data_IF_110282129945
#
_entry.id   IF_110282129945
#
_cell.length_a   1.000
_cell.length_b   1.000
_cell.length_c   1.000
_cell.angle_alpha   90.00
_cell.angle_beta   90.00
_cell.angle_gamma   90.00
#
_symmetry.space_group_name_H-M   'P 1'
#
loop_
_entity.id
_entity.type
_entity.pdbx_description
1 polymer ?
#
# COMPACT_ATOMS: atom_id res chain seq x y z
N UNK A 1 -36.29 -7.59 7.59
CA UNK A 1 -35.28 -7.96 8.22
C UNK A 1 -33.92 -7.32 7.93
N UNK A 2 -33.58 -6.47 8.66
CA UNK A 2 -31.88 -5.99 8.11
C UNK A 2 -31.24 -7.12 8.71
N UNK A 3 -30.43 -7.50 7.71
CA UNK A 3 -29.54 -8.54 8.42
C UNK A 3 -27.79 -7.88 9.15
N UNK A 4 -28.02 -8.26 10.48
CA UNK A 4 -27.02 -7.42 11.48
C UNK A 4 -25.46 -8.43 10.15
N UNK A 5 -24.79 -7.44 9.89
CA UNK A 5 -23.59 -8.13 9.92
C UNK A 5 -22.65 -8.45 10.75
N UNK A 6 -22.54 -9.94 10.92
CA UNK A 6 -21.72 -10.50 11.43
C UNK A 6 -19.97 -10.99 11.89
N UNK A 7 -19.29 -10.17 12.67
CA UNK A 7 -17.82 -10.63 12.13
C UNK A 7 -16.87 -8.99 12.52
N UNK A 8 -15.94 -8.81 11.87
CA UNK A 8 -15.08 -7.67 11.70
C UNK A 8 -15.53 -6.19 11.10
N UNK A 9 -16.55 -6.88 10.18
CA UNK A 9 -17.24 -6.17 9.36
C UNK A 9 -18.57 -4.76 9.92
N UNK A 10 -18.63 -5.92 11.30
CA UNK A 10 -19.80 -5.50 11.81
C UNK A 10 -19.49 -3.89 12.92
N UNK A 11 -18.49 -4.03 13.19
CA UNK A 11 -17.33 -2.85 13.83
C UNK A 11 -17.22 -1.70 12.79
N UNK A 12 -16.60 -2.05 11.96
CA UNK A 12 -16.58 -0.77 10.35
C UNK A 12 -17.93 -0.48 10.32
N UNK A 13 -18.94 -0.57 10.36
CA UNK A 13 -20.27 -1.06 9.50
C UNK A 13 -21.35 0.28 10.68
N UNK A 14 -20.82 0.16 11.55
CA UNK A 14 -21.18 0.76 13.10
C UNK A 14 -20.46 2.00 13.08
N UNK A 15 -19.10 1.91 12.68
CA UNK A 15 -18.74 3.83 12.97
C UNK A 15 -18.99 4.34 11.66
N UNK A 16 -19.00 3.45 10.44
CA UNK A 16 -19.65 4.57 9.66
C UNK A 16 -20.60 4.95 9.62
N UNK A 17 -22.04 4.26 10.59
CA UNK A 17 -23.12 4.47 10.81
C UNK A 17 -23.61 5.58 11.80
N UNK A 18 -22.14 5.64 12.60
CA UNK A 18 -22.03 7.02 13.51
C UNK A 18 -21.58 7.91 13.25
N UNK A 19 -20.83 8.05 11.89
CA UNK A 19 -20.27 8.74 11.20
C UNK A 19 -20.85 9.23 10.15
N UNK A 20 -21.99 8.64 9.74
CA UNK A 20 -22.91 9.76 8.58
C UNK A 20 -24.26 9.40 9.25
N UNK A 21 -24.50 9.34 10.92
CA UNK A 21 -25.76 10.28 11.17
C UNK A 21 -24.79 11.35 11.98
N UNK A 22 -23.39 11.64 12.11
CA UNK A 22 -23.09 12.96 12.59
C UNK A 22 -22.97 13.80 11.46
N UNK A 23 -22.31 13.63 10.55
CA UNK A 23 -22.55 14.09 9.00
C UNK A 23 -23.67 14.48 8.02
N UNK A 24 -24.64 13.50 8.50
CA UNK A 24 -25.88 13.89 7.84
C UNK A 24 -25.62 13.00 6.51
N UNK A 25 -24.44 12.66 5.52
CA UNK A 25 -24.01 11.91 4.28
C UNK A 25 -24.76 10.51 4.13
N UNK A 26 -25.30 10.11 3.52
CA UNK A 26 -25.31 8.77 3.37
C UNK A 26 -24.55 7.49 3.30
N UNK A 27 -24.43 6.68 3.71
CA UNK A 27 -23.74 5.90 4.05
C UNK A 27 -22.90 5.06 2.77
N UNK A 28 -23.60 5.18 1.78
CA UNK A 28 -23.16 4.73 0.17
C UNK A 28 -22.03 5.31 -0.53
N UNK A 29 -22.22 6.77 0.00
CA UNK A 29 -21.11 7.98 -0.38
C UNK A 29 -20.15 8.06 0.34
N UNK A 30 -20.32 8.00 1.54
CA UNK A 30 -19.59 7.85 2.65
C UNK A 30 -17.91 6.26 2.62
N UNK A 31 -19.06 5.83 1.78
CA UNK A 31 -18.19 3.92 1.52
C UNK A 31 -17.43 4.03 0.48
N UNK A 32 -17.88 4.44 -0.73
CA UNK A 32 -17.11 5.53 -1.77
C UNK A 32 -15.99 6.26 -1.52
N UNK A 33 -16.51 7.01 -1.00
CA UNK A 33 -15.50 8.38 -0.82
C UNK A 33 -14.40 7.97 0.34
N UNK A 34 -14.52 6.96 0.96
CA UNK A 34 -13.90 6.68 1.59
C UNK A 34 -12.31 5.42 0.73
N UNK A 35 -13.26 4.69 -0.25
CA UNK A 35 -12.55 3.48 -1.33
C UNK A 35 -11.63 4.55 -1.75
N UNK A 36 -12.20 5.62 -2.60
CA UNK A 36 -11.23 6.93 -3.25
C UNK A 36 -10.27 6.91 -2.58
N UNK A 37 -10.29 7.70 -1.77
CA UNK A 37 -9.31 8.41 -0.70
C UNK A 37 -8.06 7.03 -0.36
N UNK A 38 -8.92 6.23 0.00
CA UNK A 38 -8.24 4.96 0.48
C UNK A 38 -6.74 4.94 -0.95
N UNK A 39 -7.61 4.47 -1.65
CA UNK A 39 -7.06 4.31 -3.15
C UNK A 39 -5.87 5.49 -3.41
N UNK A 40 -6.44 6.71 -3.27
CA UNK A 40 -4.69 7.91 -3.84
C UNK A 40 -4.31 7.82 -2.40
N UNK A 41 -4.36 7.53 -1.32
CA UNK A 41 -3.60 7.69 -0.37
C UNK A 41 -2.19 6.36 0.11
N UNK A 42 -2.92 5.20 -0.65
CA UNK A 42 -2.17 4.05 -1.51
C UNK A 42 -1.01 4.41 -2.58
N UNK A 43 -1.71 5.43 -3.68
CA UNK A 43 -0.72 5.60 -5.00
C UNK A 43 -0.18 6.75 -4.46
N UNK A 44 -0.09 8.01 -3.62
CA UNK A 44 0.46 8.86 -3.78
C UNK A 44 2.12 8.72 -3.20
N UNK A 45 1.93 8.05 -1.22
CA UNK A 45 3.04 7.53 -1.14
C UNK A 45 4.21 6.48 -1.95
N UNK A 46 3.17 5.54 -2.59
CA UNK A 46 4.07 4.66 -3.36
C UNK A 46 4.73 5.35 -4.46
N UNK A 47 4.24 6.10 -5.17
CA UNK A 47 4.96 6.74 -6.43
C UNK A 47 5.76 7.95 -5.61
N UNK A 48 5.58 8.74 -5.31
CA UNK A 48 6.52 9.37 -4.48
C UNK A 48 7.51 9.11 -3.87
N UNK A 49 7.46 8.28 -2.56
CA UNK A 49 8.78 7.64 -2.13
C UNK A 49 9.68 6.75 -3.29
N UNK A 50 9.09 6.18 -4.13
CA UNK A 50 9.66 5.55 -5.53
C UNK A 50 10.62 6.56 -5.89
N UNK A 51 9.99 8.42 -6.20
CA UNK A 51 10.83 9.20 -7.10
C UNK A 51 11.64 9.65 -5.87
N UNK A 52 11.67 9.47 -4.68
CA UNK A 52 12.08 10.98 -3.79
C UNK A 52 13.79 9.29 -3.53
N UNK A 53 13.25 8.49 -3.60
CA UNK A 53 14.61 7.43 -3.05
C UNK A 53 15.12 7.51 -4.01
N UNK A 54 14.84 7.15 -5.08
CA UNK A 54 15.61 7.13 -6.75
C UNK A 54 16.11 8.74 -6.78
N UNK A 55 15.60 9.76 -6.76
CA UNK A 55 16.45 10.55 -6.82
C UNK A 55 17.53 11.15 -5.59
N UNK A 56 17.16 10.75 -4.39
CA UNK A 56 18.48 10.40 -3.61
C UNK A 56 19.37 9.15 -3.30
N UNK A 57 19.59 8.43 -4.36
CA UNK A 57 20.06 6.85 -4.64
C UNK A 57 19.99 6.30 -3.11
N UNK A 58 19.39 6.53 -2.31
CA UNK A 58 19.04 5.82 -0.81
C UNK A 58 18.60 4.15 -0.73
N UNK A 59 18.13 4.08 -2.14
CA UNK A 59 17.44 2.71 -2.16
C UNK A 59 18.01 1.50 -1.53
N UNK A 60 19.00 1.49 -2.32
CA UNK A 60 20.01 0.40 -2.07
C UNK A 60 20.56 0.09 -0.97
N UNK A 61 21.15 1.15 -0.53
CA UNK A 61 21.57 1.65 1.04
C UNK A 61 20.40 1.23 1.80
N UNK A 62 19.13 1.53 1.63
CA UNK A 62 18.17 1.13 2.81
C UNK A 62 18.17 -0.41 2.80
N UNK A 63 17.85 -0.71 1.38
CA UNK A 63 17.55 -2.30 1.45
C UNK A 63 18.88 -3.31 1.87
N UNK A 64 20.07 -3.00 1.30
CA UNK A 64 21.29 -3.40 2.12
C UNK A 64 21.75 -3.92 3.69
N UNK A 65 21.12 -2.47 3.64
CA UNK A 65 21.01 -2.52 5.52
C UNK A 65 20.06 -3.33 6.21
N UNK A 66 18.90 -2.91 5.83
CA UNK A 66 17.63 -3.61 6.83
C UNK A 66 18.39 -5.30 6.37
N UNK A 67 18.62 -5.65 4.94
CA UNK A 67 18.73 -7.23 5.20
C UNK A 67 20.23 -7.55 5.91
N UNK A 68 21.28 -6.70 6.15
CA UNK A 68 22.31 -7.15 6.86
C UNK A 68 21.87 -7.13 8.76
N UNK A 69 21.34 -6.22 8.54
CA UNK A 69 20.64 -5.76 10.26
C UNK A 69 20.19 -7.41 10.50
N UNK A 70 19.04 -7.19 9.76
CA UNK A 70 18.25 -8.78 9.60
C UNK A 70 18.89 -9.74 10.13
N UNK A 71 20.10 -10.64 9.05
CA UNK A 71 20.93 -11.74 9.25
C UNK A 71 21.88 -11.27 10.31
N UNK A 72 22.61 -10.05 10.42
CA UNK A 72 23.16 -10.23 12.53
C UNK A 72 22.29 -10.65 13.73
N UNK A 73 21.47 -9.63 13.46
CA UNK A 73 20.20 -10.11 14.91
C UNK A 73 20.17 -11.62 14.88
N UNK A 74 19.43 -12.38 13.34
CA UNK A 74 19.35 -13.69 13.72
C UNK A 74 20.15 -14.44 14.12
N UNK A 75 21.85 -14.53 14.08
CA UNK A 75 22.73 -15.01 14.10
C UNK A 75 23.44 -14.89 15.26
N UNK A 76 22.90 -13.55 16.31
CA UNK A 76 23.04 -13.17 17.79
C UNK A 76 21.91 -13.95 18.50
N UNK A 77 20.79 -13.87 18.21
CA UNK A 77 19.49 -15.00 19.00
C UNK A 77 20.27 -16.15 18.93
N UNK A 78 20.75 -16.77 17.88
CA UNK A 78 21.13 -18.09 17.39
C UNK A 78 21.86 -18.50 18.67
N UNK A 79 22.48 -17.28 19.26
CA UNK A 79 24.06 -17.98 19.92
C UNK A 79 23.60 -17.65 21.56
N UNK A 80 22.58 -16.72 21.86
CA UNK A 80 22.15 -16.30 23.03
C UNK A 80 20.65 -16.75 23.43
N UNK A 81 20.14 -18.18 23.03
CA UNK A 81 19.15 -18.54 23.53
C UNK A 81 19.12 -18.95 24.38
N UNK A 82 18.98 -18.07 25.83
CA UNK A 82 18.65 -18.29 27.14
C UNK A 82 17.83 -17.23 27.41
N UNK A 83 16.51 -16.98 28.16
CA UNK A 83 15.95 -16.30 29.38
C UNK A 83 15.22 -15.21 28.27
N UNK A 84 13.53 -15.30 27.97
CA UNK A 84 12.43 -14.27 27.28
C UNK A 84 12.60 -13.19 28.33
N UNK A 85 12.99 -11.91 27.63
CA UNK A 85 12.60 -10.27 27.71
C UNK A 85 11.37 -10.19 26.56
N UNK A 86 10.18 -10.12 26.42
CA UNK A 86 8.74 -9.76 25.71
C UNK A 86 9.56 -8.56 25.09
N UNK A 87 10.12 -7.75 25.47
CA UNK A 87 10.92 -6.20 24.80
C UNK A 87 11.30 -7.03 23.41
N UNK A 88 12.38 -8.06 23.45
CA UNK A 88 13.19 -8.34 22.39
C UNK A 88 12.17 -9.73 21.65
N UNK A 89 11.47 -9.70 21.96
CA UNK A 89 10.64 -10.61 20.95
C UNK A 89 9.97 -10.13 20.24
N UNK A 90 9.26 -8.33 20.61
CA UNK A 90 8.87 -7.76 19.51
C UNK A 90 9.35 -7.67 18.71
N UNK A 91 10.88 -6.67 18.46
CA UNK A 91 11.66 -6.00 18.25
C UNK A 91 12.55 -7.33 16.94
N UNK A 92 12.01 -8.68 17.45
CA UNK A 92 12.60 -9.69 16.11
C UNK A 92 11.86 -9.90 15.60
N UNK A 93 9.84 -10.38 15.82
CA UNK A 93 9.16 -10.16 15.25
C UNK A 93 9.01 -9.15 14.45
N UNK A 94 9.25 -7.75 14.57
CA UNK A 94 9.36 -6.76 13.90
C UNK A 94 10.24 -6.57 12.77
N UNK A 95 11.43 -7.30 12.55
CA UNK A 95 12.68 -7.48 11.83
C UNK A 95 12.15 -8.48 10.92
N UNK A 96 11.77 -9.73 11.37
CA UNK A 96 11.55 -10.51 10.23
C UNK A 96 9.85 -10.20 9.70
N UNK A 97 9.29 -9.56 9.96
CA UNK A 97 8.15 -9.15 9.42
C UNK A 97 8.58 -7.76 8.17
N UNK A 98 9.93 -7.28 8.61
CA UNK A 98 10.35 -6.17 7.59
C UNK A 98 11.07 -6.40 6.32
N UNK A 99 11.92 -7.86 6.75
CA UNK A 99 12.59 -8.72 5.72
C UNK A 99 11.43 -9.55 4.48
N UNK A 100 10.29 -9.86 5.61
CA UNK A 100 9.43 -10.60 4.93
C UNK A 100 8.95 -9.84 3.85
N UNK A 101 8.84 -8.78 4.08
CA UNK A 101 8.16 -7.06 3.41
C UNK A 101 9.24 -6.34 2.09
N UNK A 102 10.34 -7.21 2.01
CA UNK A 102 11.24 -6.89 1.35
C UNK A 102 11.30 -7.87 0.65
N UNK A 103 10.99 -8.70 0.88
CA UNK A 103 10.98 -10.33 -0.13
C UNK A 103 10.15 -10.05 -1.36
N UNK A 104 8.74 -9.61 -0.41
CA UNK A 104 7.53 -9.74 -0.82
C UNK A 104 7.51 -8.23 -2.06
N UNK A 105 8.55 -7.51 -1.74
CA UNK A 105 8.63 -6.32 -2.30
C UNK A 105 9.15 -6.50 -3.61
N UNK A 106 10.40 -7.02 -3.52
CA UNK A 106 11.24 -7.98 -4.35
C UNK A 106 10.76 -8.67 -5.92
N UNK A 107 9.66 -9.61 -4.93
CA UNK A 107 8.91 -10.36 -6.19
C UNK A 107 8.11 -9.17 -6.90
N UNK A 108 6.89 -8.80 -6.28
CA UNK A 108 6.51 -7.47 -6.69
C UNK A 108 6.77 -6.47 -7.44
N UNK A 109 7.92 -5.72 -7.37
CA UNK A 109 8.89 -5.37 -8.30
C UNK A 109 9.31 -5.93 -9.53
N UNK A 110 9.70 -7.57 -9.46
CA UNK A 110 9.86 -8.09 -10.85
C UNK A 110 8.54 -8.45 -11.67
N UNK A 111 7.71 -8.48 -10.98
CA UNK A 111 6.43 -8.72 -11.69
C UNK A 111 5.66 -7.71 -12.06
N UNK A 112 5.59 -6.49 -11.56
CA UNK A 112 4.97 -5.53 -12.42
C UNK A 112 6.18 -4.66 -13.11
N UNK A 113 7.19 -4.75 -13.03
CA UNK A 113 8.56 -4.25 -13.76
C UNK A 113 8.55 -5.41 -15.07
N UNK A 114 8.38 -6.90 -14.85
CA UNK A 114 8.08 -7.53 -16.12
C UNK A 114 6.79 -7.16 -16.93
N UNK A 115 5.38 -7.07 -16.50
CA UNK A 115 4.39 -6.37 -16.93
C UNK A 115 4.18 -5.44 -17.90
N UNK A 116 4.87 -4.67 -17.60
CA UNK A 116 4.61 -3.03 -17.43
C UNK A 116 5.80 -2.59 -18.51
N UNK A 117 7.00 -2.97 -18.11
CA UNK A 117 8.31 -2.69 -18.55
C UNK A 117 8.99 -1.52 -17.73
N UNK A 118 9.20 -1.73 -16.27
CA UNK A 118 9.03 -0.56 -15.66
C UNK A 118 10.48 -0.97 -14.63
N UNK A 119 10.80 -0.11 -13.61
CA UNK A 119 12.00 -0.70 -13.11
C UNK A 119 13.19 -1.04 -13.53
N UNK A 120 13.44 -0.76 -15.27
CA UNK A 120 14.31 -1.05 -16.01
C UNK A 120 14.37 -2.40 -16.51
N UNK A 121 13.45 -3.83 -16.05
CA UNK A 121 12.81 -4.67 -16.61
C UNK A 121 11.94 -4.64 -17.93
N UNK A 122 12.24 -5.03 -19.44
CA UNK A 122 11.29 -5.02 -20.43
C UNK A 122 10.06 -6.03 -19.91
N UNK A 123 9.25 -4.80 -20.78
CA UNK A 123 8.06 -5.11 -20.76
C UNK A 123 7.40 -7.01 -21.64
N UNK A 124 7.15 -7.69 -21.28
CA UNK A 124 7.18 -9.08 -21.38
C UNK A 124 6.33 -9.19 -22.56
N UNK A 125 6.64 -9.91 -23.33
CA UNK A 125 5.26 -10.11 -24.59
C UNK A 125 4.67 -11.64 -24.64
N UNK A 126 3.37 -11.32 -24.95
CA UNK A 126 2.68 -12.71 -24.87
C UNK A 126 3.67 -14.10 -25.40
N UNK A 127 3.83 -14.83 -24.79
CA UNK A 127 4.50 -16.18 -25.17
C UNK A 127 5.93 -16.40 -25.21
N UNK A 128 6.57 -14.99 -24.66
CA UNK A 128 7.79 -14.87 -24.73
C UNK A 128 8.69 -15.74 -23.20
N UNK A 129 9.38 -16.65 -23.71
CA UNK A 129 10.17 -17.34 -22.43
C UNK A 129 11.22 -15.76 -21.82
N UNK A 130 11.42 -16.03 -20.87
CA UNK A 130 12.24 -15.53 -19.96
C UNK A 130 14.11 -15.58 -20.01
N UNK A 131 14.27 -14.89 -21.06
CA UNK A 131 15.97 -15.30 -21.35
C UNK A 131 16.96 -14.56 -20.18
N UNK A 132 16.33 -13.97 -19.64
CA UNK A 132 17.29 -12.73 -18.27
C UNK A 132 18.57 -11.52 -18.92
N UNK A 133 18.66 -11.63 -20.50
CA UNK A 133 19.73 -11.34 -21.08
C UNK A 133 20.03 -9.84 -21.37
N UNK A 134 18.69 -8.83 -21.57
CA UNK A 134 18.65 -7.56 -22.02
C UNK A 134 18.50 -6.22 -21.38
N UNK A 135 19.13 -6.19 -19.82
CA UNK A 135 18.99 -5.10 -19.20
C UNK A 135 20.19 -4.91 -18.56
N UNK A 136 21.04 -3.80 -17.85
CA UNK A 136 22.05 -3.18 -17.16
C UNK A 136 21.51 -3.60 -16.10
N UNK A 137 22.15 -4.81 -15.21
CA UNK A 137 22.34 -5.03 -13.91
C UNK A 137 22.31 -3.68 -12.82
N UNK A 138 23.11 -3.45 -13.05
CA UNK A 138 22.79 -2.29 -12.28
C UNK A 138 21.85 -1.19 -12.00
N UNK A 139 21.55 -0.58 -13.36
CA UNK A 139 19.92 0.29 -13.72
C UNK A 139 18.69 -0.76 -12.92
N UNK A 140 19.02 -2.10 -13.06
CA UNK A 140 17.03 -2.74 -12.58
C UNK A 140 17.83 -2.72 -10.66
N UNK A 141 18.71 -3.21 -10.35
CA UNK A 141 19.17 -3.26 -8.69
C UNK A 141 18.73 -2.12 -8.25
N UNK A 142 19.35 -1.00 -8.78
CA UNK A 142 18.73 0.38 -7.86
C UNK A 142 16.94 0.95 -7.95
N UNK A 143 16.43 0.65 -9.18
CA UNK A 143 15.34 0.91 -9.72
C UNK A 143 14.68 0.05 -8.97
N UNK A 144 15.11 -1.07 -8.79
CA UNK A 144 14.38 -2.30 -8.05
C UNK A 144 14.52 -2.30 -6.63
N UNK A 145 15.63 -1.91 -5.93
CA UNK A 145 15.72 -1.30 -4.51
C UNK A 145 14.74 -0.09 -4.29
N UNK A 146 14.84 1.39 -4.90
CA UNK A 146 13.99 1.99 -4.86
C UNK A 146 12.46 1.73 -4.32
N UNK A 147 12.01 0.82 -5.95
CA UNK A 147 10.89 -0.21 -5.93
C UNK A 147 10.17 -0.71 -4.25
N UNK A 148 11.16 -1.82 -3.47
CA UNK A 148 10.79 -2.51 -2.56
C UNK A 148 10.96 -1.23 -1.36
N UNK A 149 11.93 -0.41 -1.32
CA UNK A 149 11.74 0.87 -0.20
C UNK A 149 10.24 1.61 -0.43
N UNK A 150 10.08 2.08 -1.17
CA UNK A 150 8.69 2.50 -1.60
C UNK A 150 7.52 1.91 -1.08
N UNK A 151 7.69 0.16 -1.47
CA UNK A 151 6.52 -0.67 -1.35
C UNK A 151 6.25 -0.99 -0.03
N UNK A 152 7.87 -1.30 0.97
CA UNK A 152 8.11 -1.46 2.42
C UNK A 152 7.18 -0.37 3.08
N UNK A 153 7.75 0.54 2.54
CA UNK A 153 7.00 2.23 3.25
C UNK A 153 5.74 2.44 3.35
N UNK A 154 5.09 2.14 1.98
CA UNK A 154 3.51 2.60 2.08
C UNK A 154 3.31 1.47 2.86
N UNK A 155 3.71 0.38 3.17
CA UNK A 155 3.28 -0.70 4.15
C UNK A 155 3.06 -0.20 5.25
N UNK A 156 4.32 0.25 5.80
CA UNK A 156 4.34 0.83 7.10
C UNK A 156 3.00 1.87 7.55
N UNK A 157 2.91 2.71 6.31
CA UNK A 157 1.80 3.75 6.12
C UNK A 157 0.43 3.33 6.58
N UNK A 158 0.81 1.97 6.68
CA UNK A 158 -1.21 1.56 6.35
C UNK A 158 -1.99 1.85 7.95
N UNK A 159 -1.75 1.71 9.01
CA UNK A 159 -2.49 2.59 10.02
C UNK A 159 -2.92 3.99 9.88
N UNK A 160 -1.83 4.74 9.38
CA UNK A 160 -2.17 6.13 9.27
C UNK A 160 -3.00 6.45 8.16
N UNK A 161 -2.80 5.63 7.25
CA UNK A 161 -4.08 5.85 5.55
C UNK A 161 -4.83 5.58 5.76
N UNK A 162 -5.53 4.49 6.70
CA UNK A 162 -6.84 4.20 7.45
C UNK A 162 -7.30 5.20 8.35
N UNK A 163 -6.42 6.09 9.11
CA UNK A 163 -7.45 6.92 10.03
C UNK A 163 -7.16 8.52 8.99
N UNK A 164 -6.20 8.67 8.09
CA UNK A 164 -6.74 9.24 7.04
C UNK A 164 -7.53 9.63 6.24
N UNK A 165 -7.88 8.73 5.60
CA UNK A 165 -8.94 8.21 4.90
C UNK A 165 -9.89 8.32 5.48
N UNK A 166 -10.31 7.81 7.16
CA UNK A 166 -11.63 8.05 7.48
C UNK A 166 -12.04 9.51 8.47
N UNK A 167 -10.86 9.95 8.31
CA UNK A 167 -10.67 11.39 8.63
C UNK A 167 -11.34 12.49 7.50
N UNK A 168 -11.15 12.33 6.33
CA UNK A 168 -11.27 12.55 5.18
C UNK A 168 -12.48 12.56 3.91
N UNK A 169 -13.14 11.12 4.44
CA UNK A 169 -14.21 10.81 3.95
C UNK A 169 -15.73 11.95 3.77
N UNK A 170 -15.62 12.05 5.15
CA UNK A 170 -16.84 12.98 4.89
C UNK A 170 -17.08 14.55 4.13
N UNK A 171 -15.38 14.77 4.31
CA UNK A 171 -15.38 16.21 3.60
C UNK A 171 -15.74 15.38 2.47
N UNK A 172 -15.15 14.93 1.72
CA UNK A 172 -14.76 14.80 0.02
C UNK A 172 -16.02 14.29 -0.22
N UNK A 173 -16.89 13.14 0.25
CA UNK A 173 -18.24 12.89 -0.18
C UNK A 173 -18.66 13.73 -0.40
N UNK A 174 -19.28 15.21 0.36
CA UNK A 174 -19.92 16.38 0.50
C UNK A 174 -19.27 17.34 -0.67
N UNK A 175 -17.95 17.64 -1.47
CA UNK A 175 -17.51 18.77 -1.40
C UNK A 175 -17.12 17.85 -3.18
N UNK A 176 -17.11 16.78 -3.06
CA UNK A 176 -16.87 16.02 -5.03
C UNK A 176 -17.83 15.06 -5.15
N UNK A 177 -18.24 14.23 -4.09
CA UNK A 177 -19.14 13.20 -4.38
C UNK A 177 -20.83 14.08 -5.03
N UNK A 178 -21.20 14.70 -3.93
CA UNK A 178 -22.53 15.45 -4.19
C UNK A 178 -22.66 16.16 -5.64
N UNK A 179 -21.62 17.24 -5.85
CA UNK A 179 -21.72 17.61 -7.18
C UNK A 179 -21.74 16.84 -8.76
N UNK A 180 -20.89 15.87 -8.08
CA UNK A 180 -20.67 15.28 -9.25
C UNK A 180 -21.88 13.99 -9.98
N UNK A 181 -22.62 13.68 -8.75
CA UNK A 181 -23.59 13.00 -8.70
C UNK A 181 -25.07 13.86 -8.97
N UNK A 182 -24.72 15.04 -8.88
CA UNK A 182 -25.52 16.13 -9.64
C UNK A 182 -25.61 16.30 -11.10
N UNK A 183 -24.44 16.41 -11.45
CA UNK A 183 -23.78 16.14 -12.65
C UNK A 183 -24.04 14.97 -13.60
N UNK A 184 -23.87 13.82 -12.72
CA UNK A 184 -24.40 12.96 -14.02
C UNK A 184 -25.80 12.65 -13.97
N UNK A 185 -26.97 12.71 -12.73
CA UNK A 185 -27.81 12.06 -12.79
C UNK A 185 -28.75 13.04 -13.48
N UNK A 186 -28.16 14.52 -13.70
CA UNK A 186 -28.68 15.21 -14.68
C UNK A 186 -28.34 14.87 -16.36
N UNK A 187 -27.41 14.42 -16.17
CA UNK A 187 -27.00 13.75 -17.65
C UNK A 187 -27.66 12.31 -17.90
N UNK A 188 -27.98 11.28 -16.90
CA UNK A 188 -28.76 10.26 -17.42
C UNK A 188 -30.38 10.37 -17.21
N UNK A 189 -31.06 11.50 -16.58
CA UNK A 189 -32.23 12.26 -16.48
C UNK A 189 -33.09 12.58 -17.70
N UNK A 190 -31.79 12.85 -18.61
CA UNK A 190 -32.99 13.28 -19.94
C UNK A 190 -32.90 11.82 -20.88
N UNK A 191 -33.88 11.49 -20.70
CA UNK A 191 -34.12 10.31 -22.19
C UNK A 191 -35.43 11.09 -22.48
N UNK A 192 -35.88 11.51 -23.95
CA UNK A 192 -36.40 12.25 -23.97
C UNK A 192 -37.97 11.47 -24.73
N UNK A 193 -39.07 12.53 -24.30
CA UNK A 193 -40.52 11.65 -24.60
C UNK A 193 -40.78 11.79 -26.32
#
# INVERSE_FOLDING_TARGET
MSTQPKGKFAAYTNVLKGISARTGTPISSLILSFGIIHELTAIVPLVGIFYTSRALGVGEMIVNTVIRDTEISGREEQLNGGGLHEEQSVMVWGKRKVRGWVEDGDKWAARVGRRYGVFGYKKRQPGEVDNGDTVPKHRIAGDVANAVVAYGATKLLLPVRVGVSLYFAPAFARTVLNPVRRVVMQSFGKSPS
#
